data_IF_003450328438
#
_entry.id   IF_003450328438
#
_cell.length_a   1.000
_cell.length_b   1.000
_cell.length_c   1.000
_cell.angle_alpha   90.00
_cell.angle_beta   90.00
_cell.angle_gamma   90.00
#
_symmetry.space_group_name_H-M   'P 1'
#
loop_
_entity.id
_entity.type
_entity.pdbx_description
1 polymer ?
#
# COMPACT_ATOMS: atom_id res chain seq x y z
N UNK A 1 8.84 16.82 6.46
CA UNK A 1 8.30 15.37 5.53
C UNK A 1 8.53 14.64 6.82
N UNK A 2 7.33 13.94 7.66
CA UNK A 2 8.28 12.62 8.66
C UNK A 2 9.17 11.79 7.59
N UNK A 3 10.29 11.34 8.24
CA UNK A 3 11.22 10.08 7.80
C UNK A 3 10.88 8.83 7.31
N UNK A 4 10.07 8.27 8.13
CA UNK A 4 9.66 7.27 8.76
C UNK A 4 8.22 6.55 8.62
N UNK A 5 7.68 5.70 7.29
CA UNK A 5 6.76 5.33 7.08
C UNK A 5 6.39 3.91 8.39
N UNK A 6 4.86 3.69 8.87
CA UNK A 6 5.09 2.70 9.42
C UNK A 6 3.52 1.96 9.03
N UNK A 7 3.66 0.68 8.39
CA UNK A 7 2.59 -0.26 7.98
C UNK A 7 1.46 0.19 8.65
N UNK A 8 -0.07 0.07 8.18
CA UNK A 8 -0.96 -0.04 8.35
C UNK A 8 -1.22 -1.16 10.01
N UNK A 9 -1.88 -0.74 11.27
CA UNK A 9 -1.96 -1.84 12.27
C UNK A 9 -3.43 -2.36 11.45
N UNK A 10 -3.61 -3.46 12.47
CA UNK A 10 -4.56 -4.46 11.88
C UNK A 10 -6.25 -3.49 12.41
N UNK A 11 -6.25 -2.63 13.36
CA UNK A 11 -7.70 -1.85 13.67
C UNK A 11 -7.43 -0.80 13.05
N UNK A 12 -6.32 -0.30 12.23
CA UNK A 12 -6.65 1.39 11.45
C UNK A 12 -7.12 0.33 10.03
N UNK A 13 -6.39 -0.86 9.39
CA UNK A 13 -6.79 -1.14 8.47
C UNK A 13 -8.33 -2.07 8.66
N UNK A 14 -8.58 -2.18 10.00
CA UNK A 14 -10.38 -2.76 9.62
C UNK A 14 -11.32 -1.17 9.15
N UNK A 15 -10.57 -0.21 9.95
CA UNK A 15 -11.71 0.65 9.65
C UNK A 15 -11.44 1.71 7.81
N UNK A 16 -10.17 1.27 7.76
CA UNK A 16 -9.84 1.60 6.27
C UNK A 16 -10.98 0.64 5.04
N UNK A 17 -10.61 -0.42 5.53
CA UNK A 17 -11.34 -1.18 4.17
C UNK A 17 -12.78 -1.12 3.86
N UNK A 18 -13.64 -0.09 5.12
CA UNK A 18 -14.90 0.20 4.96
C UNK A 18 -15.02 1.20 3.84
N UNK A 19 -14.13 1.59 3.55
CA UNK A 19 -14.23 2.85 2.44
C UNK A 19 -13.31 1.99 1.22
N UNK A 20 -13.03 1.18 0.65
CA UNK A 20 -12.71 0.36 -0.13
C UNK A 20 -13.66 -0.86 -0.43
N UNK A 21 -13.75 -0.76 -1.63
CA UNK A 21 -14.48 -2.22 -2.23
C UNK A 21 -14.17 -3.69 -2.31
N UNK A 22 -13.31 -4.01 -1.18
CA UNK A 22 -12.48 -5.11 -0.92
C UNK A 22 -13.18 -6.24 -0.80
N UNK A 23 -14.21 -6.10 -1.09
CA UNK A 23 -15.40 -8.12 -1.74
C UNK A 23 -14.86 -8.35 -2.57
N UNK A 24 -14.10 -7.71 -3.83
CA UNK A 24 -13.97 -8.24 -5.08
C UNK A 24 -12.89 -8.89 -4.91
N UNK A 25 -12.99 -10.30 -5.90
CA UNK A 25 -11.92 -11.33 -6.31
C UNK A 25 -10.48 -10.09 -6.64
N UNK A 26 -9.55 -10.02 -5.99
CA UNK A 26 -8.26 -9.45 -6.85
C UNK A 26 -7.17 -10.44 -6.52
N UNK A 27 -6.28 -10.66 -7.29
CA UNK A 27 -4.88 -11.10 -7.49
C UNK A 27 -3.74 -10.44 -6.27
N UNK A 28 -3.84 -9.36 -6.15
CA UNK A 28 -3.12 -8.13 -5.40
C UNK A 28 -3.75 -7.96 -3.79
N UNK A 29 -3.34 -7.59 -2.66
CA UNK A 29 -4.00 -7.48 -1.58
C UNK A 29 -3.66 -6.14 -1.50
N UNK A 30 -5.49 -5.91 -1.16
CA UNK A 30 -5.41 -4.29 -0.96
C UNK A 30 -4.93 -3.76 0.44
N UNK A 31 -4.28 -4.04 1.04
CA UNK A 31 -4.12 -3.45 2.32
C UNK A 31 -2.18 -3.13 1.89
N UNK A 32 -1.66 -3.79 1.16
CA UNK A 32 -0.09 -3.96 0.70
C UNK A 32 -0.46 -2.58 -0.69
N UNK A 33 -1.42 -2.58 -1.08
CA UNK A 33 -1.69 -1.22 -1.91
C UNK A 33 -1.79 0.01 -1.25
N UNK A 34 -2.79 -0.31 -0.04
CA UNK A 34 -2.85 1.12 0.78
C UNK A 34 -1.61 1.47 1.48
N UNK A 35 -0.69 0.43 2.19
CA UNK A 35 0.13 1.08 2.56
C UNK A 35 1.94 1.49 1.54
N UNK A 36 1.14 0.56 -0.02
CA UNK A 36 2.51 1.48 -1.11
C UNK A 36 1.69 3.06 -1.30
N UNK A 37 0.93 3.07 -1.02
CA UNK A 37 0.14 4.37 -1.40
C UNK A 37 0.80 5.49 -0.03
N UNK A 38 0.44 4.99 1.20
CA UNK A 38 0.79 5.98 2.16
C UNK A 38 1.92 5.72 2.54
N UNK A 39 2.72 5.17 2.25
CA UNK A 39 4.45 5.53 2.34
C UNK A 39 4.60 6.22 0.82
N UNK A 40 4.03 6.49 -0.14
CA UNK A 40 4.66 7.61 -1.17
C UNK A 40 4.07 8.77 -1.06
N UNK A 41 3.01 8.76 0.26
CA UNK A 41 2.21 9.94 0.56
C UNK A 41 3.17 10.60 1.46
N UNK A 42 3.49 9.57 2.35
CA UNK A 42 4.62 10.14 3.73
C UNK A 42 5.50 10.56 3.34
N UNK A 43 6.42 10.17 2.67
CA UNK A 43 8.29 10.22 2.70
C UNK A 43 8.22 11.13 1.26
N UNK A 44 7.01 11.74 0.27
CA UNK A 44 7.44 12.27 -0.84
C UNK A 44 8.43 11.81 -2.03
N UNK A 45 8.80 10.23 -1.78
CA UNK A 45 9.54 9.97 -2.75
C UNK A 45 8.46 9.32 -3.99
N UNK A 46 9.28 8.67 -5.33
CA UNK A 46 8.99 9.03 -6.67
C UNK A 46 8.37 7.44 -6.77
N UNK A 47 7.19 7.21 -6.99
CA UNK A 47 6.55 6.19 -7.34
C UNK A 47 7.33 4.58 -8.02
N UNK A 48 8.15 5.08 -8.71
CA UNK A 48 9.55 4.64 -9.04
C UNK A 48 10.23 3.92 -8.44
N UNK A 49 10.68 4.64 -7.47
CA UNK A 49 12.20 4.32 -6.24
C UNK A 49 11.28 3.52 -5.10
N UNK A 50 10.12 2.57 -5.68
CA UNK A 50 9.80 1.69 -4.83
C UNK A 50 11.05 0.47 -4.11
N UNK A 51 10.94 0.87 -2.55
CA UNK A 51 11.44 0.22 -1.83
C UNK A 51 10.99 -1.28 -2.12
N UNK A 52 11.93 -2.30 -2.01
CA UNK A 52 11.93 -3.48 -2.19
C UNK A 52 11.02 -4.62 -1.03
N UNK A 53 10.29 -3.99 -0.28
CA UNK A 53 9.30 -4.44 0.89
C UNK A 53 7.83 -4.43 0.23
N UNK A 54 7.82 -3.67 -1.00
CA UNK A 54 6.41 -4.04 -2.00
C UNK A 54 6.19 -5.12 -3.29
N UNK A 55 5.34 -6.11 -3.69
CA UNK A 55 5.52 -6.95 -4.80
C UNK A 55 5.67 -6.38 -6.05
N UNK A 56 6.86 -5.94 -6.54
CA UNK A 56 7.31 -5.69 -7.54
C UNK A 56 6.26 -6.18 -8.83
N UNK A 57 5.72 -5.13 -9.22
CA UNK A 57 4.75 -5.59 -11.08
C UNK A 57 5.54 -6.00 -11.93
N UNK A 58 6.42 -7.02 -11.77
CA UNK A 58 6.97 -8.10 -13.28
C UNK A 58 5.90 -9.63 -13.28
N UNK A 59 5.50 -9.24 -14.65
CA UNK A 59 5.04 -10.14 -15.62
C UNK A 59 3.68 -10.63 -15.55
N UNK A 60 3.28 -9.36 -16.31
CA UNK A 60 2.34 -9.73 -17.37
C UNK A 60 3.20 -9.06 -18.98
N UNK A 61 3.04 -10.22 -19.79
CA UNK A 61 3.58 -9.81 -20.82
C UNK A 61 2.85 -10.97 -21.87
#
# INVERSE_FOLDING_TARGET
>A
MQTKFEMLTDDQWEVIKHFLDWKRKRKINLRDVFNAILWIARTGLKWRKFDDRFPEERHIR
#
